data_IF_263806874288
#
_entry.id   IF_263806874288
#
_cell.length_a   1.000
_cell.length_b   1.000
_cell.length_c   1.000
_cell.angle_alpha   90.00
_cell.angle_beta   90.00
_cell.angle_gamma   90.00
#
_symmetry.space_group_name_H-M   'P 1'
#
loop_
_entity.id
_entity.type
_entity.pdbx_description
1 polymer ?
#
# COMPACT_ATOMS: atom_id res chain seq x y z
N UNK A 1 1.58 16.25 7.82
CA UNK A 1 2.02 16.18 6.05
C UNK A 1 0.65 15.70 5.56
N UNK A 2 0.35 16.42 4.38
CA UNK A 2 -0.64 15.94 3.67
C UNK A 2 -0.71 14.70 2.59
N UNK A 3 -1.19 13.79 2.77
CA UNK A 3 -1.31 12.59 2.00
C UNK A 3 -1.00 13.04 0.78
N UNK A 4 -0.49 12.86 -0.38
CA UNK A 4 -0.78 13.23 -1.61
C UNK A 4 -1.11 11.99 -2.42
N UNK A 5 -1.98 12.79 -3.87
CA UNK A 5 -2.38 11.88 -4.27
C UNK A 5 -1.57 12.21 -5.66
N UNK A 6 -1.54 11.12 -6.53
CA UNK A 6 -0.45 11.48 -8.40
C UNK A 6 -1.23 12.05 -9.07
N UNK A 7 -1.03 12.64 -9.92
CA UNK A 7 -1.48 12.88 -11.36
C UNK A 7 -0.83 12.03 -12.33
N UNK A 8 -1.23 10.87 -12.81
CA UNK A 8 -0.49 9.87 -13.69
C UNK A 8 -0.59 10.31 -15.01
N UNK A 9 0.48 10.62 -15.36
CA UNK A 9 0.71 10.85 -16.98
C UNK A 9 0.00 10.17 -17.85
N UNK A 10 -0.84 11.26 -19.35
CA UNK A 10 -1.73 10.93 -19.90
C UNK A 10 -1.28 9.89 -20.59
N UNK A 11 0.11 9.66 -21.32
CA UNK A 11 0.69 8.31 -22.30
C UNK A 11 0.35 6.90 -21.84
N UNK A 12 0.62 7.09 -19.87
CA UNK A 12 -0.07 5.76 -19.40
C UNK A 12 -1.22 5.64 -19.03
N UNK A 13 -2.18 5.93 -19.82
CA UNK A 13 -3.43 5.66 -19.94
C UNK A 13 -4.11 4.28 -20.45
N UNK A 14 -4.40 3.67 -19.71
CA UNK A 14 -5.63 2.36 -19.89
C UNK A 14 -6.17 2.23 -20.16
N UNK A 15 -6.98 2.85 -19.07
CA UNK A 15 -8.72 3.07 -19.17
C UNK A 15 -9.66 1.85 -19.46
N UNK A 16 -9.05 0.63 -19.30
CA UNK A 16 -9.90 -0.59 -19.20
C UNK A 16 -10.47 -1.24 -18.13
N UNK A 17 -11.64 -1.54 -18.12
CA UNK A 17 -12.67 -2.96 -17.34
C UNK A 17 -11.94 -3.69 -17.30
N UNK A 18 -11.79 -4.28 -16.04
CA UNK A 18 -11.00 -4.96 -15.16
C UNK A 18 -12.56 -6.08 -14.84
N UNK A 19 -13.02 -7.42 -15.85
CA UNK A 19 -13.81 -8.18 -14.96
C UNK A 19 -13.65 -9.10 -13.52
N UNK A 20 -14.17 -9.52 -12.88
CA UNK A 20 -13.78 -9.64 -11.74
C UNK A 20 -13.33 -11.55 -12.00
N UNK A 21 -14.43 -11.73 -13.03
CA UNK A 21 -14.16 -13.05 -13.29
C UNK A 21 -12.86 -13.52 -13.66
N UNK A 22 -11.87 -12.64 -14.43
CA UNK A 22 -10.65 -12.30 -14.38
C UNK A 22 -9.48 -13.04 -13.36
N UNK A 23 -9.71 -12.05 -12.23
CA UNK A 23 -9.46 -12.44 -10.99
C UNK A 23 -9.72 -13.51 -10.15
N UNK A 24 -10.56 -14.02 -10.22
CA UNK A 24 -11.04 -15.54 -9.70
C UNK A 24 -10.42 -16.47 -10.82
N UNK A 25 -10.27 -16.54 -11.88
CA UNK A 25 -9.22 -17.53 -12.94
C UNK A 25 -8.06 -17.85 -12.40
N UNK A 26 -7.30 -16.40 -12.00
CA UNK A 26 -5.60 -16.44 -12.14
C UNK A 26 -5.46 -15.89 -10.50
N UNK A 27 -6.17 -15.63 -9.42
CA UNK A 27 -6.21 -15.94 -8.30
C UNK A 27 -6.64 -16.96 -7.76
N UNK A 28 -6.45 -17.94 -6.71
CA UNK A 28 -6.91 -18.61 -6.22
C UNK A 28 -7.81 -18.28 -4.80
N UNK A 29 -8.75 -17.80 -5.50
CA UNK A 29 -9.72 -16.62 -4.51
C UNK A 29 -10.85 -17.88 -4.02
N UNK A 30 -11.07 -17.66 -2.65
CA UNK A 30 -11.84 -18.24 -2.01
C UNK A 30 -13.28 -18.04 -2.24
N UNK A 31 -14.52 -18.44 -1.62
CA UNK A 31 -15.97 -18.64 -1.76
C UNK A 31 -16.18 -16.94 -0.80
N UNK A 32 -15.71 -16.75 0.57
CA UNK A 32 -15.43 -16.12 1.30
C UNK A 32 -14.95 -14.71 0.62
N UNK A 33 -14.00 -14.57 -0.18
CA UNK A 33 -13.56 -13.06 -0.59
C UNK A 33 -14.12 -13.23 -2.20
N UNK A 34 -14.53 -14.39 -2.84
CA UNK A 34 -15.69 -13.84 -3.93
C UNK A 34 -17.02 -12.91 -3.56
N UNK A 35 -17.47 -13.27 -2.50
CA UNK A 35 -18.60 -12.89 -1.55
C UNK A 35 -18.06 -11.22 -1.31
N UNK A 36 -16.58 -10.89 -0.57
CA UNK A 36 -16.51 -9.42 -0.61
C UNK A 36 -16.37 -8.72 -2.07
N UNK A 37 -16.26 -9.92 -2.86
CA UNK A 37 -16.09 -9.08 -4.55
C UNK A 37 -17.02 -8.35 -4.64
N UNK A 38 -18.15 -9.27 -4.33
CA UNK A 38 -19.84 -8.71 -4.59
C UNK A 38 -20.01 -7.86 -4.04
N UNK A 39 -19.88 -8.01 -2.65
CA UNK A 39 -20.52 -6.90 -1.76
C UNK A 39 -19.55 -5.27 -1.87
N UNK A 40 -18.50 -5.66 -1.96
CA UNK A 40 -17.61 -4.45 -1.52
C UNK A 40 -17.54 -3.45 -2.86
N UNK A 41 -17.23 -4.26 -4.11
CA UNK A 41 -16.80 -3.77 -5.38
C UNK A 41 -17.80 -3.82 -6.13
N UNK A 42 -17.67 -2.19 -6.85
CA UNK A 42 -18.93 -1.67 -8.22
C UNK A 42 -17.67 -2.50 -8.87
N UNK A 43 -17.26 -1.63 -9.01
CA UNK A 43 -16.05 -1.19 -10.75
C UNK A 43 -14.61 -1.46 -10.10
N UNK A 44 -13.96 -2.50 -11.03
CA UNK A 44 -12.44 -2.11 -11.49
C UNK A 44 -11.95 -1.96 -12.82
N UNK A 45 -11.34 -0.57 -12.74
CA UNK A 45 -10.48 0.34 -14.08
C UNK A 45 -9.33 0.11 -14.00
N UNK A 46 -8.61 -0.39 -15.15
CA UNK A 46 -7.23 -0.87 -15.33
C UNK A 46 -6.93 0.41 -15.83
N UNK A 47 -6.61 1.72 -14.78
CA UNK A 47 -6.48 3.16 -15.35
C UNK A 47 -5.08 3.91 -16.11
N UNK A 48 -4.23 2.94 -15.26
CA UNK A 48 -2.91 3.42 -15.83
C UNK A 48 -1.98 2.18 -16.11
N UNK A 49 -0.85 2.33 -17.16
CA UNK A 49 0.04 1.12 -16.73
C UNK A 49 1.23 2.36 -17.14
N UNK A 50 2.05 2.01 -16.18
CA UNK A 50 3.69 2.56 -16.04
C UNK A 50 4.69 1.55 -16.50
N UNK A 51 5.06 1.76 -17.97
CA UNK A 51 6.21 1.08 -18.46
C UNK A 51 7.24 2.11 -19.28
N UNK A 52 8.37 1.62 -19.22
CA UNK A 52 9.02 2.79 -19.79
C UNK A 52 8.96 3.33 -21.49
N UNK A 53 7.99 2.31 -22.03
CA UNK A 53 7.37 3.40 -23.80
C UNK A 53 6.10 4.10 -22.81
N UNK A 54 5.90 3.87 -22.13
CA UNK A 54 4.89 5.12 -21.59
C UNK A 54 5.15 6.18 -20.77
N UNK A 55 6.05 6.15 -19.79
CA UNK A 55 6.89 7.59 -19.03
C UNK A 55 8.33 7.64 -19.39
N UNK A 56 9.07 6.79 -20.09
CA UNK A 56 10.02 6.75 -20.59
C UNK A 56 11.39 6.82 -19.52
N UNK A 57 10.80 5.49 -18.35
CA UNK A 57 11.51 5.25 -17.37
C UNK A 57 12.12 3.60 -17.72
N UNK A 58 13.39 3.22 -17.61
CA UNK A 58 13.78 2.16 -17.57
C UNK A 58 13.48 0.86 -16.53
N UNK A 59 12.52 -0.11 -16.67
CA UNK A 59 12.19 -1.36 -16.04
C UNK A 59 13.49 -1.85 -15.02
N UNK A 60 13.85 -2.74 -14.21
CA UNK A 60 14.35 -4.17 -13.82
C UNK A 60 13.27 -5.31 -14.12
N UNK A 61 13.96 -6.56 -13.48
CA UNK A 61 13.83 -7.60 -13.58
C UNK A 61 12.63 -7.91 -12.35
N UNK A 62 12.91 -6.84 -11.20
CA UNK A 62 11.48 -7.13 -10.58
C UNK A 62 10.11 -5.93 -10.85
N UNK A 63 10.78 -5.20 -11.51
CA UNK A 63 9.89 -4.10 -11.85
C UNK A 63 9.96 -3.72 -12.90
N UNK A 64 9.37 -4.20 -14.08
CA UNK A 64 8.91 -4.17 -15.25
C UNK A 64 7.99 -3.11 -16.05
N UNK A 65 6.87 -2.60 -15.06
CA UNK A 65 6.29 -2.13 -15.36
C UNK A 65 5.49 -1.51 -13.58
N UNK A 66 4.11 -0.81 -14.07
CA UNK A 66 3.86 -0.76 -12.36
C UNK A 66 2.27 -0.34 -12.85
N UNK A 67 1.10 -0.97 -12.39
CA UNK A 67 -0.31 -0.95 -12.78
C UNK A 67 -0.63 -0.08 -11.53
N UNK A 68 -2.00 0.70 -12.35
CA UNK A 68 -2.85 1.73 -11.40
C UNK A 68 -4.09 1.31 -11.66
N UNK A 69 -4.89 0.59 -10.57
CA UNK A 69 -6.36 0.14 -10.71
C UNK A 69 -7.09 1.15 -9.53
N UNK A 70 -8.11 1.64 -10.24
CA UNK A 70 -9.51 2.43 -9.48
C UNK A 70 -9.84 1.24 -9.45
N UNK A 71 -10.68 1.35 -7.92
CA UNK A 71 -11.93 0.55 -7.53
C UNK A 71 -12.47 1.48 -7.13
N UNK A 72 -13.93 1.08 -7.64
CA UNK A 72 -15.31 1.57 -7.20
C UNK A 72 -15.93 1.20 -6.34
N UNK A 73 -15.70 1.30 -4.56
CA UNK A 73 -16.47 0.74 -3.96
C UNK A 73 -17.92 0.88 -3.84
N UNK A 74 -18.49 -0.09 -3.85
CA UNK A 74 -19.92 -0.41 -3.28
C UNK A 74 -20.54 0.31 -2.09
N UNK A 75 -19.36 0.04 -1.03
CA UNK A 75 -20.01 0.24 0.46
C UNK A 75 -18.91 1.11 0.88
N UNK A 76 -18.45 1.42 2.03
CA UNK A 76 -17.56 2.37 2.46
C UNK A 76 -16.41 2.39 2.50
N UNK A 77 -15.68 0.90 2.30
CA UNK A 77 -14.45 0.70 1.95
C UNK A 77 -13.98 -0.59 1.26
N UNK A 78 -12.73 -1.11 0.79
CA UNK A 78 -12.54 -1.96 0.02
C UNK A 78 -11.47 -3.27 1.18
N UNK A 79 -11.86 -4.34 1.10
CA UNK A 79 -11.01 -5.20 2.34
C UNK A 79 -9.54 -5.20 1.95
N UNK A 80 -7.96 -5.62 2.68
CA UNK A 80 -7.09 -6.03 2.32
C UNK A 80 -7.27 -7.20 1.75
N UNK A 81 -8.26 -7.92 1.93
CA UNK A 81 -8.62 -9.48 1.42
C UNK A 81 -8.47 -9.55 -0.50
N UNK A 82 -9.83 -8.43 -0.69
CA UNK A 82 -9.89 -8.14 -1.80
C UNK A 82 -8.82 -7.45 -2.36
N UNK A 83 -7.95 -6.59 -2.17
CA UNK A 83 -7.16 -6.19 -2.53
C UNK A 83 -5.80 -7.46 -2.78
N UNK A 84 -5.76 -8.14 -2.22
CA UNK A 84 -4.57 -9.15 -2.66
C UNK A 84 -5.08 -9.86 -3.25
N UNK A 85 -6.48 -10.46 -3.33
CA UNK A 85 -6.82 -11.14 -4.80
C UNK A 85 -6.49 -10.42 -5.77
N UNK A 86 -6.41 -8.94 -6.07
CA UNK A 86 -6.48 -8.65 -7.22
C UNK A 86 -4.74 -8.41 -7.46
N UNK A 87 -4.13 -8.54 -6.31
CA UNK A 87 -2.43 -7.94 -6.42
C UNK A 87 -1.50 -9.61 -6.71
N UNK A 88 -2.42 -10.89 -6.27
CA UNK A 88 -2.14 -12.22 -6.62
C UNK A 88 -2.11 -12.67 -8.06
N UNK A 89 -3.21 -11.58 -8.24
CA UNK A 89 -3.80 -12.18 -10.05
C UNK A 89 -2.43 -11.73 -11.16
N UNK A 90 -1.83 -10.79 -10.41
CA UNK A 90 -1.31 -9.63 -11.25
C UNK A 90 0.11 -9.67 -10.74
N UNK A 91 1.19 -10.22 -11.64
CA UNK A 91 2.79 -10.03 -11.09
C UNK A 91 3.33 -9.09 -10.93
N UNK A 92 2.93 -8.00 -11.68
CA UNK A 92 3.60 -6.39 -11.49
C UNK A 92 3.16 -5.68 -10.34
N UNK A 93 3.50 -4.75 -9.61
CA UNK A 93 3.49 -3.86 -8.59
C UNK A 93 2.11 -3.21 -8.94
N UNK A 94 1.36 -2.87 -7.99
CA UNK A 94 -0.02 -2.06 -8.22
C UNK A 94 -0.09 -1.20 -7.21
N UNK A 95 -0.48 -0.20 -7.32
CA UNK A 95 -1.32 1.07 -6.76
C UNK A 95 -2.92 1.27 -7.04
N UNK A 96 -3.37 1.33 -6.14
CA UNK A 96 -4.31 0.78 -5.85
C UNK A 96 -5.64 2.64 -5.86
N UNK A 97 -6.18 2.93 -6.56
CA UNK A 97 -7.08 4.25 -6.39
C UNK A 97 -8.59 3.65 -5.63
N UNK A 98 -8.74 3.78 -4.81
CA UNK A 98 -10.04 3.42 -4.20
C UNK A 98 -11.05 4.33 -3.95
N UNK A 99 -12.19 4.70 -4.65
CA UNK A 99 -12.95 5.69 -4.38
C UNK A 99 -14.26 5.50 -3.63
N UNK A 100 -15.28 5.93 -3.33
CA UNK A 100 -16.16 5.79 -2.12
C UNK A 100 -17.04 6.87 -2.59
N UNK A 101 -18.96 6.33 -2.60
CA UNK A 101 -19.32 7.69 -2.25
C UNK A 101 -20.18 7.76 -0.99
N UNK A 102 -19.56 9.76 -0.87
CA UNK A 102 -19.93 10.27 0.51
C UNK A 102 -21.33 11.13 0.51
N UNK A 103 -22.32 11.88 1.21
CA UNK A 103 -22.68 12.70 1.51
C UNK A 103 -21.98 13.96 0.72
N UNK A 104 -20.64 14.09 1.00
CA UNK A 104 -19.99 15.21 0.56
C UNK A 104 -19.38 15.21 -1.03
N UNK A 105 -19.76 14.32 -1.83
CA UNK A 105 -19.01 14.21 -2.78
C UNK A 105 -18.31 12.56 -3.16
N UNK A 106 -17.32 12.02 -3.71
CA UNK A 106 -16.86 11.29 -4.06
C UNK A 106 -15.31 11.48 -2.73
N UNK A 107 -14.80 10.50 -2.48
CA UNK A 107 -13.59 10.43 -1.92
C UNK A 107 -12.79 9.25 -2.77
N UNK A 108 -11.76 9.36 -2.49
CA UNK A 108 -10.70 8.64 -2.78
C UNK A 108 -9.17 8.50 -1.86
N UNK A 109 -9.08 7.37 -1.45
CA UNK A 109 -7.67 7.28 -1.15
C UNK A 109 -6.60 6.11 -1.69
N UNK A 110 -5.45 6.27 -1.83
CA UNK A 110 -4.17 5.30 -2.05
C UNK A 110 -4.12 4.48 -1.21
N UNK A 111 -3.77 3.11 -1.82
CA UNK A 111 -3.67 1.62 -1.35
C UNK A 111 -2.29 1.28 -1.82
N UNK A 112 -1.52 0.42 -1.75
CA UNK A 112 -0.52 -0.15 -2.11
C UNK A 112 0.16 -1.30 -1.04
N UNK A 113 0.78 -2.31 -1.54
CA UNK A 113 1.25 -3.27 -1.06
C UNK A 113 2.99 -3.77 -1.97
N UNK A 114 3.94 -3.90 -0.75
CA UNK A 114 5.09 -3.95 -1.97
C UNK A 114 5.37 -5.35 -2.18
N UNK A 115 5.74 -5.43 -3.38
CA UNK A 115 5.83 -6.67 -4.17
C UNK A 115 7.07 -7.23 -4.60
N UNK A 116 7.36 -8.41 -4.00
CA UNK A 116 8.85 -8.58 -4.44
C UNK A 116 8.88 -9.96 -5.49
N UNK A 117 9.39 -10.26 -6.39
CA UNK A 117 9.88 -11.04 -6.77
C UNK A 117 11.14 -12.23 -5.90
N UNK A 118 10.40 -12.99 -5.51
CA UNK A 118 11.80 -14.02 -4.93
C UNK A 118 11.92 -15.25 -5.41
N UNK A 119 12.69 -15.91 -4.91
CA UNK A 119 13.09 -17.13 -5.42
C UNK A 119 11.90 -18.05 -6.11
N UNK A 120 11.19 -17.59 -6.66
CA UNK A 120 9.79 -18.54 -7.73
C UNK A 120 8.69 -17.89 -6.89
N UNK A 121 8.33 -17.15 -5.78
CA UNK A 121 7.26 -16.78 -5.68
C UNK A 121 7.09 -15.22 -5.36
N UNK A 122 6.18 -14.78 -5.57
CA UNK A 122 5.44 -13.37 -5.37
C UNK A 122 5.33 -13.26 -3.89
N UNK A 123 6.20 -12.65 -3.13
CA UNK A 123 5.69 -12.44 -1.69
C UNK A 123 5.07 -10.83 -1.50
N UNK A 124 4.01 -11.09 -1.14
CA UNK A 124 3.24 -9.64 -0.54
C UNK A 124 3.39 -9.19 0.62
N UNK A 125 3.64 -8.24 0.67
CA UNK A 125 3.82 -7.39 2.14
C UNK A 125 2.73 -6.73 2.45
N UNK A 126 2.23 -6.22 3.28
CA UNK A 126 1.11 -5.58 3.41
C UNK A 126 0.49 -4.37 3.38
N UNK A 127 -0.48 -4.23 3.21
CA UNK A 127 -0.65 -3.12 3.09
C UNK A 127 -0.82 -1.68 3.75
N UNK A 128 -0.43 -0.67 3.20
CA UNK A 128 -0.39 0.93 3.10
C UNK A 128 -1.09 1.94 2.79
N UNK A 129 -1.56 3.05 2.82
CA UNK A 129 -2.85 3.70 2.36
C UNK A 129 -2.80 5.12 3.03
N UNK A 130 -3.15 6.46 2.35
CA UNK A 130 -3.66 7.42 2.44
C UNK A 130 -4.64 6.84 3.40
N UNK A 131 -4.70 8.33 4.22
CA UNK A 131 -6.30 8.80 4.44
C UNK A 131 -7.39 9.14 3.56
N UNK A 132 -9.16 8.86 3.59
CA UNK A 132 -9.51 9.44 2.82
C UNK A 132 -9.71 10.98 2.31
N UNK A 133 -9.28 11.16 0.69
CA UNK A 133 -9.24 12.68 0.69
C UNK A 133 -10.27 13.26 -0.61
N UNK A 134 -11.00 13.77 -0.70
CA UNK A 134 -11.63 14.40 -1.77
C UNK A 134 -11.14 13.92 -3.24
N UNK A 135 -12.10 13.30 -4.27
CA UNK A 135 -11.88 13.03 -5.13
C UNK A 135 -10.89 14.16 -5.91
N UNK A 136 -11.33 15.52 -5.75
CA UNK A 136 -11.18 16.38 -6.61
C UNK A 136 -9.75 17.27 -5.57
N UNK A 137 -9.48 16.66 -4.82
CA UNK A 137 -8.24 17.29 -3.73
C UNK A 137 -6.37 17.38 -4.87
N UNK A 138 -5.91 18.48 -4.55
CA UNK A 138 -4.77 18.72 -5.53
C UNK A 138 -4.23 17.24 -6.06
N UNK A 139 -3.92 17.02 -7.11
CA UNK A 139 -2.73 16.31 -7.30
C UNK A 139 -1.75 16.38 -7.55
N UNK A 140 -0.10 15.68 -7.03
CA UNK A 140 1.09 16.34 -7.82
C UNK A 140 1.40 15.54 -8.28
N UNK A 141 2.38 15.99 -9.37
CA UNK A 141 3.29 15.24 -10.00
C UNK A 141 3.87 14.06 -9.99
N UNK A 142 4.10 12.64 -10.36
CA UNK A 142 5.00 11.49 -10.05
C UNK A 142 6.42 12.36 -9.28
N UNK A 143 6.80 11.58 -8.59
CA UNK A 143 8.04 11.86 -7.99
C UNK A 143 9.37 11.44 -9.02
N UNK A 144 10.25 12.46 -9.15
CA UNK A 144 11.49 12.18 -9.86
C UNK A 144 11.99 10.86 -9.77
N UNK A 145 12.04 10.25 -10.72
CA UNK A 145 12.89 8.73 -10.73
C UNK A 145 13.73 8.54 -11.86
N UNK A 146 14.77 8.09 -11.74
CA UNK A 146 15.75 7.78 -13.09
C UNK A 146 15.38 6.00 -13.35
N UNK A 147 14.06 5.51 -12.59
CA UNK A 147 13.91 4.16 -13.29
C UNK A 147 12.49 3.34 -12.28
N UNK A 148 11.66 2.67 -13.32
CA UNK A 148 10.59 2.51 -12.64
C UNK A 148 10.75 1.86 -11.30
N UNK A 149 11.82 0.66 -10.67
CA UNK A 149 12.01 0.27 -9.49
C UNK A 149 12.09 1.75 -8.60
N UNK A 150 13.24 2.80 -8.67
CA UNK A 150 13.15 4.20 -8.04
C UNK A 150 11.53 4.78 -8.09
N UNK A 151 10.94 4.83 -9.03
CA UNK A 151 9.66 5.39 -9.19
C UNK A 151 8.36 4.34 -8.05
N UNK A 152 8.78 3.18 -8.25
CA UNK A 152 7.61 2.80 -7.20
C UNK A 152 7.98 3.14 -5.54
N UNK A 153 9.37 2.97 -5.23
CA UNK A 153 10.05 3.19 -3.95
C UNK A 153 9.86 4.63 -3.81
N UNK A 154 9.76 5.66 -4.44
CA UNK A 154 9.25 7.04 -3.91
C UNK A 154 7.64 7.14 -3.61
N UNK A 155 7.17 6.30 -4.55
CA UNK A 155 5.56 6.42 -4.07
C UNK A 155 5.41 5.63 -3.12
N UNK A 156 5.84 4.75 -3.00
CA UNK A 156 5.61 3.97 -1.56
C UNK A 156 5.97 4.48 -0.57
N UNK A 157 6.89 5.27 -0.20
CA UNK A 157 7.95 5.75 0.45
C UNK A 157 6.54 6.90 1.41
N UNK A 158 5.87 7.73 0.40
CA UNK A 158 4.71 8.14 0.87
C UNK A 158 3.68 7.86 1.32
N UNK A 159 3.33 6.27 0.89
CA UNK A 159 2.34 5.79 1.58
C UNK A 159 2.37 5.31 2.90
N UNK A 160 3.88 5.19 3.34
CA UNK A 160 4.53 4.43 4.57
C UNK A 160 4.92 5.19 5.72
N UNK A 161 5.36 7.02 5.15
CA UNK A 161 5.68 8.20 6.05
C UNK A 161 7.10 7.31 6.25
N UNK A 162 7.46 6.34 5.87
CA UNK A 162 9.33 5.68 6.42
C UNK A 162 10.14 6.48 5.29
N UNK A 163 10.99 7.05 5.23
CA UNK A 163 12.09 7.84 4.69
C UNK A 163 12.74 6.67 3.63
N UNK A 164 13.14 6.99 2.48
CA UNK A 164 13.95 5.71 1.92
C UNK A 164 15.35 6.38 1.65
N UNK A 165 16.17 5.23 2.33
CA UNK A 165 17.62 6.10 2.40
C UNK A 165 18.34 5.41 0.71
N UNK A 166 19.06 6.55 0.76
CA UNK A 166 19.76 6.98 -0.73
C UNK A 166 20.82 5.18 -0.54
N UNK A 167 20.46 5.26 -1.84
CA UNK A 167 20.50 3.72 -2.44
C UNK A 167 20.09 2.52 -2.05
N UNK A 168 18.70 2.75 -1.32
CA UNK A 168 17.89 1.09 -0.73
C UNK A 168 17.18 0.85 -2.24
N UNK A 169 17.24 -0.43 -1.84
CA UNK A 169 16.25 -0.89 -2.55
C UNK A 169 14.55 -1.49 -2.45
N UNK A 170 13.71 -1.52 -2.40
CA UNK A 170 12.41 -2.40 -2.16
C UNK A 170 12.30 -2.98 -1.26
N UNK A 171 13.51 -4.05 -1.12
CA UNK A 171 13.39 -5.05 -0.16
C UNK A 171 13.99 -4.41 1.29
N UNK A 172 15.25 -3.68 1.20
CA UNK A 172 15.55 -2.72 1.76
C UNK A 172 14.39 -1.83 3.03
N UNK A 173 13.69 -1.76 2.02
CA UNK A 173 12.36 -0.92 2.60
C UNK A 173 11.25 -1.96 3.19
N UNK A 174 10.82 -3.02 2.50
CA UNK A 174 10.33 -4.15 3.06
C UNK A 174 10.59 -4.27 4.55
N UNK A 175 12.00 -4.92 4.60
CA UNK A 175 12.50 -5.64 5.94
C UNK A 175 12.72 -4.09 7.05
N UNK A 176 12.80 -3.18 6.68
CA UNK A 176 12.51 -1.80 7.70
C UNK A 176 10.96 -1.91 8.18
N UNK A 177 10.17 -1.64 7.24
CA UNK A 177 9.03 -1.68 7.64
C UNK A 177 8.30 -2.79 8.40
N UNK A 178 8.96 -4.57 8.00
CA UNK A 178 8.51 -5.15 9.04
C UNK A 178 9.51 -5.29 10.66
N UNK A 179 10.01 -4.50 10.54
CA UNK A 179 10.86 -3.92 12.03
C UNK A 179 9.89 -3.17 12.66
N UNK A 180 9.83 -1.94 11.99
CA UNK A 180 8.66 -1.33 12.46
C UNK A 180 7.38 -1.73 12.71
N UNK A 181 6.67 -2.65 12.20
CA UNK A 181 5.53 -3.13 12.57
C UNK A 181 5.64 -4.25 13.67
N UNK A 182 6.98 -4.96 13.82
CA UNK A 182 7.13 -5.75 15.02
C UNK A 182 7.09 -4.93 16.19
N UNK A 183 7.90 -3.72 16.19
CA UNK A 183 8.07 -2.27 17.17
C UNK A 183 6.99 -2.23 17.57
N UNK A 184 6.04 -1.91 17.06
CA UNK A 184 4.93 -1.13 16.97
C UNK A 184 3.60 -2.22 17.88
N UNK A 185 3.55 -3.41 17.18
CA UNK A 185 3.32 -4.32 18.06
C UNK A 185 3.55 -4.67 19.55
N UNK A 186 4.72 -4.39 19.61
CA UNK A 186 5.25 -4.73 21.33
C UNK A 186 5.01 -3.41 21.59
N UNK A 187 5.55 -2.41 21.35
CA UNK A 187 4.35 -1.08 22.08
C UNK A 187 3.16 -1.35 22.19
N UNK A 188 2.19 -1.69 21.83
CA UNK A 188 0.73 -2.16 21.40
C UNK A 188 0.53 -2.93 22.84
N UNK A 189 1.34 -4.07 22.84
CA UNK A 189 1.36 -4.97 23.66
C UNK A 189 1.93 -4.34 25.12
N UNK A 190 2.91 -4.11 25.66
CA UNK A 190 3.83 -2.96 26.54
C UNK A 190 2.35 -1.78 26.91
N UNK A 191 1.93 -0.98 26.07
CA UNK A 191 0.72 -0.11 26.48
C UNK A 191 -0.17 -0.67 27.06
N UNK A 192 -0.81 -1.92 26.79
CA UNK A 192 -1.99 -2.85 27.38
C UNK A 192 -1.69 -3.68 28.78
N UNK A 193 -0.41 -3.77 28.63
CA UNK A 193 0.12 -4.45 30.19
C UNK A 193 0.54 -3.14 31.42
N UNK A 194 0.62 -1.55 30.38
CA UNK A 194 0.92 -1.01 31.62
C UNK A 194 -0.31 -0.10 32.30
N UNK A 195 -1.76 -0.80 31.55
CA UNK A 195 -2.85 -0.19 31.96
C UNK A 195 -3.68 -1.03 32.88
N UNK A 196 -3.24 -2.93 32.75
CA UNK A 196 -3.24 -3.24 33.61
C UNK A 196 -2.60 -3.58 34.95
N UNK A 197 -1.59 -3.04 34.51
CA UNK A 197 -0.84 -3.81 35.94
C UNK A 197 -0.63 -2.85 37.36
N UNK A 198 -0.75 -3.39 38.72
CA UNK A 198 -1.32 -2.41 39.87
C UNK A 198 0.01 -2.00 40.33
N UNK A 199 1.34 -3.06 40.20
CA UNK A 199 2.49 -2.48 41.19
C UNK A 199 2.96 -1.27 40.69
N UNK A 200 3.79 -0.41 41.24
CA UNK A 200 4.52 1.03 40.85
C UNK A 200 5.76 0.42 40.36
N UNK A 201 6.20 -0.32 41.15
CA UNK A 201 7.45 -0.66 40.43
C UNK A 201 7.70 -1.46 38.91
N UNK A 202 6.92 -2.29 38.39
CA UNK A 202 6.87 -2.99 37.66
C UNK A 202 6.09 -1.99 36.48
N UNK A 203 5.63 -1.25 36.66
CA UNK A 203 4.95 0.13 35.98
C UNK A 203 6.49 0.90 35.59
N UNK A 204 6.96 0.98 36.09
CA UNK A 204 8.52 1.89 36.04
C UNK A 204 9.14 1.16 35.12
N UNK A 205 9.62 -0.30 35.33
CA UNK A 205 9.98 -1.16 34.46
C UNK A 205 9.55 -0.97 33.22
N UNK A 206 8.26 -1.16 33.02
CA UNK A 206 7.63 -1.30 31.44
C UNK A 206 7.16 0.36 30.68
N UNK A 207 7.47 1.48 31.31
CA UNK A 207 7.44 2.57 30.75
C UNK A 207 9.15 2.93 30.29
N UNK A 208 10.27 2.01 31.12
CA UNK A 208 11.76 2.37 30.87
C UNK A 208 11.85 1.41 29.10
N UNK A 209 10.91 0.05 29.82
CA UNK A 209 11.02 -0.36 27.58
C UNK A 209 10.47 -0.23 26.77
N UNK A 210 9.04 0.70 27.20
CA UNK A 210 8.18 1.24 26.52
C UNK A 210 8.88 2.37 24.98
N UNK A 211 9.61 3.09 26.64
CA UNK A 211 10.29 4.75 25.95
C UNK A 211 11.71 3.76 25.31
N UNK A 212 12.12 2.68 25.29
CA UNK A 212 13.54 2.09 24.75
C UNK A 212 12.85 2.00 23.29
N UNK A 213 11.48 1.39 23.31
CA UNK A 213 11.03 0.71 21.89
C UNK A 213 10.66 2.15 21.38
N UNK A 214 9.84 3.01 21.33
CA UNK A 214 9.63 4.00 21.03
C UNK A 214 10.70 5.11 20.34
N UNK A 215 12.01 4.95 21.45
CA UNK A 215 13.27 5.24 20.24
C UNK A 215 13.64 4.48 18.96
N UNK A 216 13.37 3.39 19.42
CA UNK A 216 14.34 2.28 18.06
C UNK A 216 12.90 2.78 17.01
N UNK A 217 11.87 2.61 16.73
CA UNK A 217 11.19 3.09 15.89
C UNK A 217 11.12 4.31 15.34
N UNK A 218 11.63 5.31 16.25
CA UNK A 218 11.65 6.47 15.60
C UNK A 218 13.27 6.77 14.87
N UNK A 219 14.24 5.67 14.90
CA UNK A 219 15.23 5.67 14.26
C UNK A 219 15.30 4.81 12.84
N UNK A 220 13.90 4.10 13.20
CA UNK A 220 13.38 3.53 11.62
C UNK A 220 12.52 4.37 10.43
N UNK A 221 11.73 5.01 11.17
CA UNK A 221 11.16 6.10 10.08
C UNK A 221 12.30 7.12 9.13
#
# INVERSE_FOLDING_TARGET
MVDPLYKWPLAAKFGSRLPKEKIYEHGNVSTAVREKFVSQVQRITWAYKLAESTVNLPGSAGVREIQVFRIDSKTGDVSDQVLSAIDNAIQSPIIFEITRAVSSGTQVRMAAAPKQLGSGHLKLGAYYSTGWLPADAPRRPLPTAISLPRLYAAIFEMLTLVVVRHGEDMSEIVDRLAIVRKLEREISALERKLRTEPQLNRKIELRRILKTRQQEIEQQR
#
